data_IF_051426043045
#
_entry.id   IF_051426043045
#
_cell.length_a   1.000
_cell.length_b   1.000
_cell.length_c   1.000
_cell.angle_alpha   90.00
_cell.angle_beta   90.00
_cell.angle_gamma   90.00
#
_symmetry.space_group_name_H-M   'P 1'
#
loop_
_entity.id
_entity.type
_entity.pdbx_description
1 polymer ?
#
# COMPACT_ATOMS: atom_id res chain seq x y z
N UNK A 1 -13.54 -21.07 -7.64
CA UNK A 1 -14.21 -21.80 -6.86
C UNK A 1 -13.10 -23.18 -6.88
N UNK A 2 -13.15 -23.57 -8.16
CA UNK A 2 -12.63 -24.81 -8.40
C UNK A 2 -11.02 -24.79 -8.02
N UNK A 3 -9.97 -24.10 -8.17
CA UNK A 3 -8.88 -23.95 -7.33
C UNK A 3 -8.85 -24.25 -5.61
N UNK A 4 -9.67 -23.71 -5.17
CA UNK A 4 -10.63 -23.07 -3.46
C UNK A 4 -11.00 -24.69 -3.26
N UNK A 5 -11.54 -25.73 -4.16
CA UNK A 5 -11.79 -27.22 -3.58
C UNK A 5 -11.11 -27.86 -3.87
N UNK A 6 -10.03 -27.43 -5.15
CA UNK A 6 -8.97 -28.64 -5.15
C UNK A 6 -8.22 -28.71 -3.62
N UNK A 7 -7.56 -27.43 -2.86
CA UNK A 7 -6.73 -27.29 -1.57
C UNK A 7 -8.10 -27.61 -1.01
N UNK A 8 -8.79 -27.13 -0.54
CA UNK A 8 -9.73 -27.80 0.60
C UNK A 8 -11.00 -27.94 0.55
N UNK A 9 -10.93 -29.33 -0.16
CA UNK A 9 -12.23 -30.37 -0.45
C UNK A 9 -13.55 -30.08 0.40
N UNK A 10 -13.12 -30.01 1.88
CA UNK A 10 -14.22 -30.14 3.11
C UNK A 10 -14.79 -28.29 2.88
N UNK A 11 -14.44 -27.59 2.51
CA UNK A 11 -15.65 -26.45 2.27
C UNK A 11 -16.40 -26.62 0.96
N UNK A 12 -16.83 -27.64 0.44
CA UNK A 12 -17.70 -28.16 -0.56
C UNK A 12 -19.11 -27.54 0.14
N UNK A 13 -19.06 -28.17 1.46
CA UNK A 13 -20.41 -28.39 1.95
C UNK A 13 -20.45 -26.79 3.34
N UNK A 14 -19.69 -26.20 3.31
CA UNK A 14 -20.10 -25.13 3.70
C UNK A 14 -20.82 -24.02 3.22
N UNK A 15 -21.74 -22.93 3.89
CA UNK A 15 -22.25 -21.91 3.65
C UNK A 15 -21.56 -21.05 3.28
N UNK A 16 -21.74 -19.86 1.59
CA UNK A 16 -21.09 -18.71 1.53
C UNK A 16 -21.83 -17.93 1.87
N UNK A 17 -21.19 -17.46 3.07
CA UNK A 17 -21.71 -16.35 3.49
C UNK A 17 -21.69 -15.10 3.20
N UNK A 18 -20.99 -14.74 2.53
CA UNK A 18 -20.45 -13.22 1.57
C UNK A 18 -19.46 -12.96 0.76
N UNK A 19 -19.55 -12.46 -0.76
CA UNK A 19 -18.97 -12.81 -1.95
C UNK A 19 -18.52 -10.86 -1.38
N UNK A 20 -17.38 -9.91 -1.92
CA UNK A 20 -16.92 -8.48 -2.07
C UNK A 20 -15.92 -8.65 -2.62
N UNK A 21 -15.70 -7.37 -3.30
CA UNK A 21 -14.71 -7.11 -4.10
C UNK A 21 -14.41 -5.47 -3.89
N UNK A 22 -13.03 -5.16 -4.52
CA UNK A 22 -12.76 -3.63 -3.52
C UNK A 22 -11.47 -3.00 -4.65
N UNK A 23 -11.54 -1.96 -4.57
CA UNK A 23 -10.48 -1.52 -5.51
C UNK A 23 -9.25 -1.62 -5.26
N UNK A 24 -8.08 -1.79 -5.45
CA UNK A 24 -6.92 -2.01 -4.88
C UNK A 24 -5.90 -0.59 -5.10
N UNK A 25 -5.62 -0.10 -4.29
CA UNK A 25 -4.52 1.12 -4.71
C UNK A 25 -3.24 0.49 -5.48
N UNK A 26 -2.60 0.62 -6.70
CA UNK A 26 -1.25 -0.18 -7.34
C UNK A 26 -0.76 1.50 -8.20
N UNK A 27 0.21 1.32 -7.44
CA UNK A 27 1.39 2.27 -8.56
C UNK A 27 1.52 1.28 -9.57
N UNK A 28 2.24 1.95 -10.26
CA UNK A 28 2.55 1.76 -11.85
C UNK A 28 4.32 0.67 -11.80
N UNK A 29 4.62 1.24 -10.47
CA UNK A 29 5.86 0.30 -10.57
C UNK A 29 5.42 -1.02 -9.25
N UNK A 30 4.62 -0.88 -8.65
CA UNK A 30 3.83 -1.86 -7.87
C UNK A 30 4.39 -1.90 -6.53
N UNK A 31 5.31 -0.77 -6.03
CA UNK A 31 5.75 -0.59 -4.61
C UNK A 31 4.68 0.99 -4.29
N UNK A 32 4.93 1.26 -2.92
CA UNK A 32 4.07 2.23 -2.26
C UNK A 32 4.59 3.55 -2.25
N UNK A 33 3.22 4.53 -2.48
CA UNK A 33 4.34 5.84 -2.54
C UNK A 33 3.65 6.82 -1.49
N UNK A 34 4.87 7.24 -0.95
CA UNK A 34 4.93 7.95 0.63
C UNK A 34 5.79 9.06 0.49
N UNK A 35 5.54 10.13 0.72
CA UNK A 35 6.11 11.71 0.72
C UNK A 35 5.30 12.83 0.52
N UNK A 36 6.14 13.87 0.24
CA UNK A 36 5.55 14.92 -0.29
C UNK A 36 5.41 15.77 -1.86
N UNK A 37 4.76 15.83 -1.55
CA UNK A 37 3.75 15.95 -3.71
C UNK A 37 4.88 17.16 -3.87
N UNK A 38 5.65 16.57 -4.80
CA UNK A 38 6.29 18.02 -5.29
C UNK A 38 5.29 19.37 -6.02
N UNK A 39 6.25 20.62 -5.71
CA UNK A 39 5.38 21.62 -5.71
C UNK A 39 4.58 22.19 -5.20
N UNK A 40 4.29 21.69 -4.15
CA UNK A 40 3.01 21.75 -3.10
C UNK A 40 4.10 21.93 -1.65
N UNK A 41 3.66 22.62 -0.59
CA UNK A 41 4.02 23.07 0.30
C UNK A 41 3.68 22.33 1.64
N UNK A 42 2.22 21.94 1.53
CA UNK A 42 2.05 21.12 2.51
C UNK A 42 0.71 19.92 2.09
N UNK A 43 1.15 19.38 1.19
CA UNK A 43 0.46 18.07 0.41
C UNK A 43 1.54 17.03 0.27
N UNK A 44 0.79 16.08 1.07
CA UNK A 44 1.42 14.58 1.17
C UNK A 44 0.88 13.36 0.92
N UNK A 45 1.21 12.55 0.27
CA UNK A 45 0.44 11.14 -0.34
C UNK A 45 1.19 9.82 0.84
N UNK A 46 -0.18 8.73 0.91
CA UNK A 46 0.57 7.83 1.23
C UNK A 46 -0.28 6.50 0.78
N UNK A 47 -0.18 5.98 -0.21
CA UNK A 47 -1.18 5.34 -1.01
C UNK A 47 -0.38 4.32 -1.82
N UNK A 48 -0.49 3.47 -2.69
CA UNK A 48 -0.38 2.59 -3.74
C UNK A 48 0.32 1.10 -3.44
N UNK A 49 0.01 0.19 -2.03
CA UNK A 49 0.20 -0.26 -1.15
C UNK A 49 -0.29 -1.43 -1.92
N UNK A 50 -1.17 -1.34 -2.57
CA UNK A 50 -1.84 -2.63 -3.26
C UNK A 50 -2.49 -4.08 -2.56
N UNK A 51 -1.92 -5.20 -2.54
CA UNK A 51 -2.19 -6.18 -2.30
C UNK A 51 -1.76 -6.27 -1.10
N UNK A 52 -0.53 -5.58 -0.18
CA UNK A 52 -0.02 -5.37 0.74
C UNK A 52 0.01 -4.53 2.09
N UNK A 53 -1.41 -3.75 1.49
CA UNK A 53 -1.79 -2.45 2.40
C UNK A 53 -1.08 -2.59 3.79
N UNK A 54 -2.29 -3.59 4.50
CA UNK A 54 -2.32 -3.86 6.09
C UNK A 54 -0.77 -4.72 6.13
N UNK A 55 0.13 -5.34 5.91
CA UNK A 55 1.49 -5.34 6.01
C UNK A 55 2.46 -3.95 6.22
N UNK A 56 2.16 -2.97 4.78
CA UNK A 56 2.63 -2.13 4.71
C UNK A 56 1.78 -0.51 6.33
N UNK A 57 0.89 -0.68 6.34
CA UNK A 57 0.43 0.19 7.15
C UNK A 57 0.93 0.72 8.21
N UNK A 58 1.92 0.06 8.96
CA UNK A 58 2.80 0.77 10.48
C UNK A 58 4.07 1.26 9.77
N UNK A 59 4.54 0.70 8.80
CA UNK A 59 6.02 1.52 8.23
C UNK A 59 5.80 2.75 7.37
N UNK A 60 4.71 2.84 6.58
CA UNK A 60 3.79 3.66 5.90
C UNK A 60 3.50 4.83 6.72
N UNK A 61 2.52 4.72 7.72
CA UNK A 61 2.32 5.51 8.49
C UNK A 61 3.46 6.64 9.96
N UNK A 62 4.33 5.56 10.09
CA UNK A 62 6.06 6.00 10.87
C UNK A 62 6.76 6.72 9.80
N UNK A 63 7.09 6.28 8.53
CA UNK A 63 7.62 7.11 7.52
C UNK A 63 6.73 8.70 7.46
N UNK A 64 5.70 8.41 6.77
CA UNK A 64 4.75 9.85 6.78
C UNK A 64 4.83 10.48 8.05
N UNK A 65 4.52 9.70 9.14
CA UNK A 65 4.35 10.96 10.90
C UNK A 65 5.78 11.52 10.19
N UNK A 66 7.11 11.14 9.89
CA UNK A 66 8.11 11.56 10.51
C UNK A 66 8.27 12.79 8.98
N UNK A 67 7.88 12.24 7.72
CA UNK A 67 8.31 12.99 6.52
C UNK A 67 7.24 14.47 7.13
N UNK A 68 5.94 14.61 7.65
CA UNK A 68 4.96 15.62 8.40
C UNK A 68 6.02 16.52 8.99
N UNK A 69 6.43 15.47 10.03
CA UNK A 69 6.80 16.29 11.37
C UNK A 69 8.25 17.07 10.91
N UNK A 70 9.36 16.72 9.89
CA UNK A 70 10.50 17.24 9.70
C UNK A 70 11.68 16.18 10.74
N UNK A 71 11.30 15.02 11.00
CA UNK A 71 11.75 14.72 11.84
C UNK A 71 13.27 13.47 10.43
N UNK A 72 14.27 12.76 11.32
CA UNK A 72 15.22 12.59 10.81
C UNK A 72 14.16 10.51 10.63
N UNK A 73 13.92 10.32 9.37
CA UNK A 73 12.63 9.53 9.25
C UNK A 73 13.37 8.09 9.41
N UNK A 74 12.63 7.11 10.80
CA UNK A 74 13.16 6.10 11.43
C UNK A 74 12.88 4.97 10.79
N UNK A 75 12.01 4.83 9.50
CA UNK A 75 12.09 3.60 8.24
C UNK A 75 12.52 3.99 7.64
N UNK A 76 13.92 2.49 7.61
CA UNK A 76 14.29 2.01 6.37
C UNK A 76 13.92 1.97 4.61
N UNK A 77 14.68 2.74 4.13
CA UNK A 77 14.42 2.84 2.69
C UNK A 77 13.26 3.96 2.26
N UNK A 78 12.60 4.12 2.75
CA UNK A 78 11.30 5.61 2.82
C UNK A 78 12.02 6.33 1.42
N UNK A 79 12.94 6.37 1.36
CA UNK A 79 13.54 7.61 0.24
C UNK A 79 13.21 6.94 -1.07
N UNK A 80 13.18 5.29 -1.08
CA UNK A 80 12.72 4.99 -2.41
C UNK A 80 11.69 5.03 -2.30
N UNK A 81 10.58 5.43 -1.83
CA UNK A 81 8.55 5.32 -1.89
C UNK A 81 8.19 6.93 -2.25
N UNK A 82 9.47 7.73 -2.53
CA UNK A 82 9.09 9.17 -2.86
C UNK A 82 8.49 9.29 -4.11
N UNK A 83 7.19 9.98 -3.65
CA UNK A 83 6.47 10.45 -5.51
C UNK A 83 7.43 10.90 -6.48
N UNK A 84 8.39 11.42 -5.84
CA UNK A 84 9.22 12.08 -7.34
C UNK A 84 9.60 11.45 -8.26
N UNK A 85 9.74 9.82 -7.80
CA UNK A 85 9.97 8.66 -8.18
C UNK A 85 8.99 8.58 -10.12
N UNK A 86 7.97 9.52 -10.17
CA UNK A 86 7.18 9.59 -11.41
C UNK A 86 7.19 10.85 -12.23
N UNK A 87 7.83 11.75 -11.50
CA UNK A 87 7.92 13.05 -11.95
C UNK A 87 9.04 13.32 -13.39
N UNK A 88 10.06 12.47 -13.61
CA UNK A 88 10.87 12.35 -14.65
C UNK A 88 10.89 11.35 -15.75
N UNK A 89 9.29 11.75 -16.45
CA UNK A 89 8.64 10.63 -17.62
C UNK A 89 8.08 11.40 -18.68
#
# INVERSE_FOLDING_TARGET
>A
MEDLLQMAPSLNVSELVHQTACLRPVSSDGLPVIGKVPGWNNLYLGTGAGRKGILWSTGMSYGLKDIILGNPGEVPGLAFLDPIRFVTA
#
